data_IF_364812486481
#
_entry.id   IF_364812486481
#
_cell.length_a   1.000
_cell.length_b   1.000
_cell.length_c   1.000
_cell.angle_alpha   90.00
_cell.angle_beta   90.00
_cell.angle_gamma   90.00
#
_symmetry.space_group_name_H-M   'P 1'
#
loop_
_entity.id
_entity.type
_entity.pdbx_description
1 polymer ?
#
# COMPACT_ATOMS: atom_id res chain seq x y z
N UNK A 1 -13.65 -3.50 -12.76
CA UNK A 1 -14.70 -3.63 -12.03
C UNK A 1 -14.42 -3.32 -10.76
N UNK A 2 -15.47 -2.90 -10.17
CA UNK A 2 -15.11 -2.44 -8.47
C UNK A 2 -15.92 -3.74 -7.83
N UNK A 3 -15.03 -4.25 -6.54
CA UNK A 3 -15.73 -5.21 -5.60
C UNK A 3 -16.15 -4.77 -4.84
N UNK A 4 -16.78 -5.12 -3.68
CA UNK A 4 -17.24 -4.60 -2.24
C UNK A 4 -16.26 -5.49 -1.42
N UNK A 5 -15.40 -4.68 -0.48
CA UNK A 5 -14.99 -4.92 0.86
C UNK A 5 -16.02 -5.55 2.03
N UNK A 6 -15.98 -6.57 2.66
CA UNK A 6 -16.93 -6.78 3.75
C UNK A 6 -16.02 -7.44 5.08
N UNK A 7 -16.59 -7.22 6.48
CA UNK A 7 -16.35 -8.03 7.45
C UNK A 7 -16.99 -9.26 6.73
N UNK A 8 -16.17 -10.40 7.36
CA UNK A 8 -16.53 -11.75 7.29
C UNK A 8 -17.16 -12.27 8.42
N UNK A 9 -16.79 -11.85 10.20
CA UNK A 9 -17.27 -11.89 11.21
C UNK A 9 -17.64 -10.58 11.90
N UNK A 10 -18.39 -11.18 13.26
CA UNK A 10 -18.52 -9.85 14.24
C UNK A 10 -17.26 -10.08 15.06
N UNK A 11 -16.51 -8.81 14.79
CA UNK A 11 -15.00 -8.40 15.62
C UNK A 11 -14.94 -7.19 16.44
N UNK A 12 -14.46 -7.28 17.90
CA UNK A 12 -14.63 -5.63 18.28
C UNK A 12 -13.04 -5.11 18.14
N UNK A 13 -12.76 -4.16 17.97
CA UNK A 13 -11.64 -3.35 17.53
C UNK A 13 -11.10 -2.42 18.62
N UNK A 14 -10.65 -2.54 19.42
CA UNK A 14 -10.15 -1.43 20.53
C UNK A 14 -9.87 -0.12 20.23
N UNK A 15 -10.28 0.44 20.73
CA UNK A 15 -9.87 2.30 20.94
C UNK A 15 -8.44 2.35 20.63
N UNK A 16 -8.17 3.34 19.81
CA UNK A 16 -6.68 3.63 19.43
C UNK A 16 -5.57 2.68 18.95
N UNK A 17 -6.07 1.44 18.44
CA UNK A 17 -5.54 0.26 18.17
C UNK A 17 -5.44 -0.41 16.38
N UNK A 18 -4.66 -0.46 16.16
CA UNK A 18 -4.34 -1.75 15.10
C UNK A 18 -5.06 -3.23 14.98
N UNK A 19 -5.88 -3.48 14.17
CA UNK A 19 -5.88 -4.73 14.09
C UNK A 19 -5.68 -5.70 12.64
N UNK A 20 -5.84 -7.11 12.06
CA UNK A 20 -5.70 -7.56 11.40
C UNK A 20 -7.25 -7.88 11.02
N UNK A 21 -7.64 -8.26 10.37
CA UNK A 21 -9.51 -8.63 10.77
C UNK A 21 -10.12 -9.08 9.18
N UNK A 22 -10.24 -10.59 8.86
CA UNK A 22 -10.49 -11.49 8.37
C UNK A 22 -11.73 -10.56 7.16
N UNK A 23 -11.76 -10.72 5.99
CA UNK A 23 -12.77 -10.38 5.08
C UNK A 23 -12.94 -11.15 3.93
N UNK A 24 -14.06 -10.74 3.16
CA UNK A 24 -15.05 -11.31 1.91
C UNK A 24 -15.28 -10.46 0.93
N UNK A 25 -14.66 -10.80 -0.13
CA UNK A 25 -14.49 -9.86 -1.29
C UNK A 25 -15.95 -10.22 -2.40
N UNK A 26 -16.99 -10.02 -2.11
CA UNK A 26 -18.04 -10.53 -3.01
C UNK A 26 -17.75 -10.20 -4.70
N UNK A 27 -17.75 -11.31 -5.58
CA UNK A 27 -17.32 -11.14 -7.07
C UNK A 27 -15.74 -10.95 -6.81
N UNK A 28 -14.68 -11.50 -6.33
CA UNK A 28 -13.42 -11.67 -6.40
C UNK A 28 -13.39 -12.42 -7.51
N UNK A 29 -13.98 -13.29 -7.71
CA UNK A 29 -13.30 -14.12 -9.34
C UNK A 29 -13.33 -13.47 -10.66
N UNK A 30 -13.94 -11.85 -10.23
CA UNK A 30 -13.72 -11.22 -11.61
C UNK A 30 -12.46 -10.03 -11.56
N UNK A 31 -11.46 -10.09 -10.09
CA UNK A 31 -10.74 -9.24 -10.21
C UNK A 31 -9.19 -9.71 -10.86
N UNK A 32 -8.39 -9.19 -10.81
CA UNK A 32 -7.24 -9.68 -11.17
C UNK A 32 -6.67 -10.25 -9.87
N UNK A 33 -5.48 -11.03 -9.62
CA UNK A 33 -4.55 -11.86 -8.76
C UNK A 33 -3.99 -10.33 -7.50
N UNK A 34 -3.98 -9.35 -7.86
CA UNK A 34 -4.20 -8.54 -6.71
C UNK A 34 -4.85 -7.49 -6.78
N UNK A 35 -5.16 -6.97 -5.93
CA UNK A 35 -6.30 -5.71 -6.06
C UNK A 35 -6.17 -4.32 -4.72
N UNK A 36 -6.75 -3.15 -5.16
CA UNK A 36 -6.28 -2.20 -4.18
C UNK A 36 -7.58 -2.42 -3.99
N UNK A 37 -7.75 -2.03 -2.24
CA UNK A 37 -8.81 -1.68 -1.25
C UNK A 37 -8.87 -0.19 -1.21
N UNK A 38 -9.83 0.13 -1.37
CA UNK A 38 -10.13 1.90 -0.38
C UNK A 38 -10.68 1.44 0.70
N UNK A 39 -10.59 2.34 1.77
CA UNK A 39 -11.54 2.98 2.91
C UNK A 39 -12.75 3.72 2.14
N UNK A 40 -13.73 3.07 2.72
CA UNK A 40 -15.08 3.60 2.84
C UNK A 40 -15.33 4.87 3.78
N UNK A 41 -15.90 5.63 3.13
CA UNK A 41 -15.67 7.19 4.09
C UNK A 41 -16.29 7.54 4.73
N UNK A 42 -17.77 6.56 4.96
CA UNK A 42 -18.74 6.18 6.00
C UNK A 42 -17.36 6.10 7.11
N UNK A 43 -17.11 4.58 6.97
CA UNK A 43 -16.29 4.54 7.89
C UNK A 43 -15.73 4.88 8.79
N UNK A 44 -14.31 6.06 8.57
CA UNK A 44 -13.92 6.63 8.69
C UNK A 44 -14.85 8.13 9.70
N UNK A 45 -15.50 8.31 8.94
CA UNK A 45 -16.40 9.27 9.29
C UNK A 45 -16.88 9.12 10.29
N UNK A 46 -17.98 8.46 10.36
CA UNK A 46 -18.95 7.69 11.30
C UNK A 46 -18.24 6.77 12.66
N UNK A 47 -17.21 5.91 12.73
CA UNK A 47 -16.72 4.92 13.48
C UNK A 47 -15.31 5.34 13.41
N UNK A 48 -14.76 6.08 13.02
CA UNK A 48 -13.38 6.27 13.24
C UNK A 48 -12.16 5.11 12.70
N UNK A 49 -12.49 4.93 12.33
CA UNK A 49 -12.15 3.40 11.25
C UNK A 49 -10.98 3.71 9.73
N UNK A 50 -10.01 3.35 9.95
CA UNK A 50 -9.52 3.48 8.22
C UNK A 50 -8.90 1.99 7.97
N UNK A 51 -8.79 1.35 6.96
CA UNK A 51 -7.68 0.44 6.02
C UNK A 51 -6.21 0.95 6.35
N UNK A 52 -5.25 0.25 6.66
CA UNK A 52 -4.06 0.32 6.67
C UNK A 52 -3.41 0.08 5.55
N UNK A 53 -3.30 -0.92 4.50
CA UNK A 53 -3.10 -1.45 3.72
C UNK A 53 -3.85 -1.73 2.66
N UNK A 54 -3.59 -0.91 1.74
CA UNK A 54 -4.28 -0.56 0.46
C UNK A 54 -3.87 -1.99 -0.81
N UNK A 55 -2.65 -2.68 -0.57
CA UNK A 55 -2.82 -4.24 -1.90
C UNK A 55 -3.10 -5.39 -1.26
N UNK A 56 -3.85 -5.99 -1.49
CA UNK A 56 -4.21 -7.43 -1.73
C UNK A 56 -4.54 -8.67 -2.35
N UNK A 57 -4.04 -9.68 -1.85
CA UNK A 57 -4.22 -10.85 -2.98
C UNK A 57 -6.02 -11.14 -3.20
N UNK A 58 -6.67 -11.14 -4.40
CA UNK A 58 -7.55 -10.74 -4.70
C UNK A 58 -8.43 -12.43 -4.60
N UNK A 59 -7.34 -13.64 -4.91
CA UNK A 59 -7.74 -15.03 -4.86
C UNK A 59 -7.50 -15.67 -3.94
N UNK A 60 -6.78 -14.80 -2.85
CA UNK A 60 -6.43 -15.98 -1.54
C UNK A 60 -7.45 -16.18 -1.06
N UNK A 61 -7.48 -17.93 -0.35
CA UNK A 61 -8.64 -18.19 0.47
C UNK A 61 -8.79 -17.81 1.98
N UNK A 62 -7.97 -17.01 2.49
CA UNK A 62 -8.36 -16.56 3.62
C UNK A 62 -7.65 -15.24 3.52
N UNK A 63 -8.69 -13.83 2.96
CA UNK A 63 -8.43 -12.82 2.57
C UNK A 63 -8.48 -12.01 4.44
N UNK A 64 -7.47 -11.11 4.55
CA UNK A 64 -7.60 -10.20 5.98
C UNK A 64 -6.87 -8.62 5.33
N UNK A 65 -7.36 -7.54 6.03
CA UNK A 65 -6.85 -6.50 5.81
C UNK A 65 -6.44 -5.89 7.27
N UNK A 66 -5.59 -4.82 7.82
CA UNK A 66 -5.50 -4.03 8.12
C UNK A 66 -6.05 -2.96 8.37
N UNK A 67 -6.52 -2.63 9.73
CA UNK A 67 -7.55 -1.52 10.14
C UNK A 67 -6.94 -0.69 11.44
N UNK A 68 -7.10 0.22 11.36
CA UNK A 68 -6.55 1.34 12.57
C UNK A 68 -8.00 2.29 12.87
N UNK A 69 -8.33 1.73 14.48
CA UNK A 69 -9.26 2.61 15.34
C UNK A 69 -8.74 3.94 15.50
N UNK A 70 -8.31 5.06 15.19
CA UNK A 70 -8.21 6.11 15.72
C UNK A 70 -8.94 6.84 16.39
N UNK A 71 -10.53 6.21 16.75
CA UNK A 71 -11.42 6.72 17.83
C UNK A 71 -10.74 6.39 19.37
N UNK A 72 -11.45 7.27 20.18
CA UNK A 72 -11.48 6.93 21.83
C UNK A 72 -12.09 5.73 22.27
N UNK A 73 -13.02 5.19 21.64
CA UNK A 73 -14.07 4.54 22.25
C UNK A 73 -13.58 2.96 20.82
N UNK A 74 -14.23 1.47 21.81
CA UNK A 74 -13.84 0.33 20.75
C UNK A 74 -15.52 0.27 19.93
N UNK A 75 -14.82 -0.54 18.34
CA UNK A 75 -15.86 -0.44 17.51
C UNK A 75 -16.28 -1.86 17.36
N UNK A 76 -17.35 -2.14 17.48
CA UNK A 76 -17.59 -3.26 16.95
C UNK A 76 -18.50 -3.44 15.48
N UNK A 77 -17.78 -4.53 14.58
CA UNK A 77 -18.08 -4.54 13.19
C UNK A 77 -18.70 -5.60 13.13
N UNK A 78 -20.13 -5.75 12.63
CA UNK A 78 -20.38 -7.16 12.25
C UNK A 78 -19.75 -7.73 11.10
N UNK A 79 -20.92 -8.92 10.56
CA UNK A 79 -20.15 -9.56 9.42
C UNK A 79 -21.45 -8.62 8.35
N UNK A 80 -20.88 -8.46 7.14
CA UNK A 80 -20.75 -7.71 5.84
C UNK A 80 -21.55 -6.87 5.91
N UNK A 81 -20.72 -5.74 7.19
CA UNK A 81 -20.48 -4.62 7.58
C UNK A 81 -19.26 -4.03 6.36
N UNK A 82 -19.76 -2.99 5.43
CA UNK A 82 -18.82 -2.40 3.99
C UNK A 82 -17.74 -1.25 4.96
N UNK A 83 -16.46 -2.14 4.65
CA UNK A 83 -14.99 -1.61 4.91
C UNK A 83 -14.80 -0.81 3.78
N UNK A 84 -15.15 -0.79 2.49
CA UNK A 84 -14.27 -0.80 1.55
C UNK A 84 -15.05 -0.85 0.21
N UNK A 85 -13.96 -0.29 -1.01
CA UNK A 85 -13.91 -0.70 -2.21
C UNK A 85 -12.67 -1.82 -2.81
N UNK A 86 -12.65 -2.48 -3.45
CA UNK A 86 -11.20 -3.22 -4.29
C UNK A 86 -11.48 -3.25 -5.76
N UNK A 87 -10.50 -2.99 -6.37
CA UNK A 87 -10.42 -2.59 -7.72
C UNK A 87 -9.35 -3.50 -8.64
N UNK A 88 -9.05 -4.00 -9.54
CA UNK A 88 -7.97 -4.75 -9.67
C UNK A 88 -6.88 -4.35 -10.14
N UNK A 89 -5.66 -4.31 -9.43
CA UNK A 89 -4.41 -3.76 -9.87
C UNK A 89 -3.89 -4.58 -11.29
N UNK A 90 -3.89 -3.66 -12.01
CA UNK A 90 -2.82 -4.29 -13.51
C UNK A 90 -1.18 -3.78 -13.40
N UNK A 91 -0.48 -4.58 -13.09
CA UNK A 91 0.97 -4.42 -13.31
C UNK A 91 1.26 -4.49 -14.85
N UNK A 92 1.59 -3.61 -15.48
CA UNK A 92 1.90 -3.42 -16.61
C UNK A 92 3.64 -3.77 -16.36
N UNK A 93 3.83 -4.97 -16.92
CA UNK A 93 5.38 -5.17 -16.82
C UNK A 93 5.75 -4.00 -17.63
N UNK A 94 6.10 -3.12 -17.25
CA UNK A 94 7.26 -1.53 -18.09
C UNK A 94 7.95 -2.88 -19.03
N UNK A 95 7.31 -2.42 -20.37
CA UNK A 95 8.72 -3.47 -21.17
C UNK A 95 9.99 -3.05 -20.92
N UNK A 96 10.82 -3.94 -20.75
CA UNK A 96 12.20 -4.06 -20.22
C UNK A 96 12.65 -2.92 -21.58
N UNK A 97 13.05 -1.68 -20.88
CA UNK A 97 13.72 -0.75 -21.46
C UNK A 97 14.95 -1.76 -22.18
N UNK A 98 14.55 -1.66 -23.27
CA UNK A 98 15.79 -2.41 -24.33
C UNK A 98 16.51 -1.67 -24.95
N UNK A 99 17.58 -1.52 -24.80
CA UNK A 99 18.70 -0.52 -25.46
C UNK A 99 18.85 0.25 -25.27
N UNK A 100 20.11 0.41 -24.01
CA UNK A 100 21.11 1.24 -24.16
C UNK A 100 21.65 1.21 -25.45
N UNK A 101 21.57 1.93 -26.76
CA UNK A 101 22.45 1.96 -27.73
C UNK A 101 24.03 2.39 -27.06
N UNK A 102 25.02 1.52 -27.17
CA UNK A 102 26.27 1.97 -26.85
C UNK A 102 26.37 2.61 -28.11
N UNK A 103 26.75 4.26 -27.90
CA UNK A 103 27.65 4.94 -28.50
C UNK A 103 28.75 4.41 -28.83
N UNK A 104 28.98 3.81 -29.67
CA UNK A 104 30.60 3.85 -30.05
C UNK A 104 31.37 5.26 -30.47
N UNK A 105 32.42 5.32 -30.22
CA UNK A 105 33.21 6.79 -30.71
C UNK A 105 33.30 7.69 -30.41
N UNK A 106 33.81 8.72 -29.40
CA UNK A 106 35.03 9.50 -29.45
C UNK A 106 34.31 10.98 -29.43
N UNK A 107 34.27 11.94 -28.41
CA UNK A 107 34.06 13.42 -28.16
C UNK A 107 32.48 13.63 -27.31
N UNK A 108 32.33 13.18 -26.55
CA UNK A 108 32.09 14.77 -25.48
C UNK A 108 31.84 14.11 -24.10
N UNK A 109 32.79 14.56 -23.29
CA UNK A 109 32.95 14.60 -22.00
C UNK A 109 31.58 15.65 -21.37
N UNK A 110 30.23 16.21 -21.73
CA UNK A 110 29.12 17.08 -21.23
C UNK A 110 28.07 16.06 -21.37
N UNK A 111 28.21 14.77 -21.63
CA UNK A 111 26.66 13.93 -21.82
C UNK A 111 26.75 12.87 -20.60
N UNK A 112 27.32 12.53 -19.46
CA UNK A 112 27.51 11.79 -18.74
C UNK A 112 26.38 12.25 -17.16
N UNK A 113 26.33 13.57 -17.18
CA UNK A 113 25.17 13.63 -15.75
C UNK A 113 23.78 13.65 -16.33
N UNK A 114 23.25 12.55 -16.19
CA UNK A 114 21.76 12.58 -16.40
C UNK A 114 21.08 11.25 -15.46
N UNK A 115 21.99 10.19 -15.45
CA UNK A 115 21.40 9.02 -15.12
C UNK A 115 21.60 8.57 -13.54
N UNK A 116 22.51 8.92 -12.87
CA UNK A 116 22.83 9.02 -11.48
C UNK A 116 22.50 9.46 -10.48
N UNK A 117 21.63 10.63 -10.80
CA UNK A 117 20.88 11.32 -9.93
C UNK A 117 19.22 10.98 -9.75
N UNK A 118 18.93 10.26 -9.79
CA UNK A 118 17.22 9.83 -9.62
C UNK A 118 17.32 8.61 -8.82
N UNK A 119 18.48 8.02 -8.44
CA UNK A 119 19.15 7.61 -7.15
C UNK A 119 18.85 8.35 -5.90
N UNK A 120 19.36 9.32 -6.14
CA UNK A 120 19.46 10.48 -4.85
C UNK A 120 17.92 10.75 -4.41
N UNK A 121 16.98 10.86 -5.00
CA UNK A 121 15.66 11.54 -4.54
C UNK A 121 14.42 10.93 -4.40
N UNK A 122 14.83 9.29 -4.63
CA UNK A 122 13.96 8.60 -3.73
C UNK A 122 14.29 7.25 -2.87
N UNK A 123 15.80 7.38 -2.88
CA UNK A 123 17.20 6.57 -2.34
C UNK A 123 17.18 6.03 -0.73
N UNK A 124 16.83 7.13 -0.31
CA UNK A 124 17.56 6.80 1.45
C UNK A 124 16.06 7.71 2.24
N UNK A 125 15.10 7.14 2.65
CA UNK A 125 14.13 7.81 3.31
C UNK A 125 13.63 6.56 4.44
N UNK A 126 14.61 6.39 5.14
CA UNK A 126 15.18 5.49 6.56
C UNK A 126 16.61 4.98 6.78
N UNK A 127 16.97 5.46 7.58
CA UNK A 127 17.95 5.11 8.89
C UNK A 127 18.53 6.50 10.01
N UNK A 128 17.83 7.43 9.99
CA UNK A 128 17.44 7.26 11.88
C UNK A 128 19.35 6.89 12.20
N UNK A 129 19.03 8.63 13.18
CA UNK A 129 19.81 8.74 14.12
C UNK A 129 21.32 8.24 14.45
N UNK A 130 21.85 9.04 15.04
CA UNK A 130 23.04 9.09 16.20
C UNK A 130 24.56 8.89 15.62
N UNK A 131 25.13 9.53 15.44
CA UNK A 131 26.51 9.73 16.43
C UNK A 131 27.16 11.48 15.62
N UNK A 132 26.87 11.95 17.19
CA UNK A 132 27.60 13.41 17.91
C UNK A 132 29.29 12.55 18.17
N UNK A 133 30.12 13.79 17.77
CA UNK A 133 31.18 13.90 18.46
C UNK A 133 32.11 13.32 18.03
N UNK A 134 33.26 13.63 17.16
CA UNK A 134 34.68 13.66 17.79
C UNK A 134 35.36 15.32 16.91
N UNK A 135 36.19 15.78 17.39
CA UNK A 135 37.74 15.88 17.81
C UNK A 135 38.02 16.39 15.98
N UNK A 136 38.35 17.64 16.59
CA UNK A 136 39.59 18.50 16.58
C UNK A 136 40.64 18.67 15.28
N UNK A 137 41.35 19.67 14.87
CA UNK A 137 41.90 20.29 13.86
C UNK A 137 41.33 22.03 13.37
#
# INVERSE_FOLDING_TARGET
MVCRVVVRETITVPPQSRMCIPVLIPGSEHLTDNGIIETSPKLWQDKKIVLTRGIIHSKAENQAVQILNFGSKSVVLYPNTKLGTCESCYHTPEPELSRCNAVSSEESEAALISCQNIYKIYGKGALSTLKMKKEEG
#
